data_IF_703099630245
#
_entry.id   IF_703099630245
#
_cell.length_a   1.000
_cell.length_b   1.000
_cell.length_c   1.000
_cell.angle_alpha   90.00
_cell.angle_beta   90.00
_cell.angle_gamma   90.00
#
_symmetry.space_group_name_H-M   'P 1'
#
loop_
_entity.id
_entity.type
_entity.pdbx_description
1 polymer ?
#
# COMPACT_ATOMS: atom_id res chain seq x y z
N UNK A 1 19.22 22.90 0.84
CA UNK A 1 18.91 23.49 -0.59
C UNK A 1 18.00 25.05 -0.47
N UNK A 2 17.42 25.81 -1.78
CA UNK A 2 16.52 26.97 -1.29
C UNK A 2 15.14 26.48 -0.75
N UNK A 3 14.61 25.19 -1.53
CA UNK A 3 13.44 24.37 -1.25
C UNK A 3 12.87 23.67 0.11
N UNK A 4 14.26 23.53 0.95
CA UNK A 4 14.51 22.71 2.29
C UNK A 4 14.55 23.84 3.32
N UNK A 5 14.81 25.47 3.21
CA UNK A 5 14.93 26.47 3.81
C UNK A 5 13.55 26.69 3.80
N UNK A 6 13.12 27.13 2.65
CA UNK A 6 11.75 27.30 2.68
C UNK A 6 10.67 27.12 3.46
N UNK A 7 10.48 25.50 3.32
CA UNK A 7 10.05 24.86 4.13
C UNK A 7 9.87 24.57 5.86
N UNK A 8 10.63 25.51 6.06
CA UNK A 8 11.35 25.60 7.33
C UNK A 8 12.13 24.08 8.13
N UNK A 9 13.18 23.51 6.95
CA UNK A 9 13.78 22.60 7.91
C UNK A 9 12.53 21.47 7.23
N UNK A 10 11.66 21.57 6.85
CA UNK A 10 10.83 19.85 6.50
C UNK A 10 11.10 19.61 5.18
N UNK A 11 11.18 17.82 5.23
CA UNK A 11 11.42 17.56 3.44
C UNK A 11 10.16 17.06 3.61
N UNK A 12 9.04 18.17 2.78
CA UNK A 12 8.17 17.57 2.83
C UNK A 12 7.54 16.26 1.74
N UNK A 13 8.78 15.53 0.79
CA UNK A 13 9.06 14.68 0.06
C UNK A 13 9.35 13.52 0.38
N UNK A 14 10.15 13.35 1.95
CA UNK A 14 10.46 12.16 2.64
C UNK A 14 9.00 12.15 3.41
N UNK A 15 8.54 13.06 3.95
CA UNK A 15 7.27 12.80 5.19
C UNK A 15 6.17 12.62 3.67
N UNK A 16 5.86 12.66 2.88
CA UNK A 16 4.46 12.51 2.29
C UNK A 16 3.62 11.12 2.20
N UNK A 17 2.22 11.55 2.74
CA UNK A 17 1.64 10.36 3.28
C UNK A 17 1.41 9.84 4.80
N UNK A 18 2.62 10.80 5.56
CA UNK A 18 2.53 10.59 6.94
C UNK A 18 1.34 10.88 7.78
N UNK A 19 0.64 12.18 7.35
CA UNK A 19 -1.05 12.21 8.02
C UNK A 19 -2.00 10.84 7.98
N UNK A 20 -2.72 10.86 8.89
CA UNK A 20 -3.44 9.86 8.82
C UNK A 20 -5.17 10.62 8.80
N UNK A 21 -5.55 10.52 7.75
CA UNK A 21 -7.01 11.29 7.71
C UNK A 21 -7.71 10.24 8.69
N UNK A 22 -7.95 8.86 9.44
CA UNK A 22 -8.78 8.56 10.51
C UNK A 22 -8.50 9.57 11.50
N UNK A 23 -10.28 9.35 12.17
CA UNK A 23 -10.39 10.31 13.09
C UNK A 23 -9.27 9.86 14.81
N UNK A 24 -8.02 10.56 14.51
CA UNK A 24 -7.16 10.35 15.32
C UNK A 24 -6.74 11.44 15.94
N UNK A 25 -6.90 12.65 16.42
CA UNK A 25 -6.98 13.82 16.81
C UNK A 25 -5.30 14.36 17.43
N UNK A 26 -5.30 13.83 17.68
CA UNK A 26 -3.36 13.81 18.60
C UNK A 26 -2.56 13.18 17.67
N UNK A 27 -1.51 14.01 16.88
CA UNK A 27 -0.96 13.44 15.74
C UNK A 27 0.62 13.67 16.38
N UNK A 28 1.54 13.13 16.46
CA UNK A 28 2.82 13.73 16.85
C UNK A 28 3.40 12.86 15.27
N UNK A 29 4.18 13.26 14.24
CA UNK A 29 4.87 13.46 13.37
C UNK A 29 6.22 14.01 13.73
N UNK A 30 6.89 12.76 13.15
CA UNK A 30 8.49 13.32 13.06
C UNK A 30 9.50 12.34 12.36
N UNK A 31 10.46 12.94 11.67
CA UNK A 31 11.33 12.26 10.89
C UNK A 31 12.83 12.83 11.20
N UNK A 32 13.68 12.01 10.82
CA UNK A 32 15.62 11.63 10.87
C UNK A 32 15.55 11.63 9.81
N UNK A 33 16.45 12.68 8.98
CA UNK A 33 17.33 12.55 7.91
C UNK A 33 18.30 12.10 8.16
N UNK A 34 19.08 10.72 7.74
CA UNK A 34 19.99 10.51 8.02
C UNK A 34 20.79 10.12 6.79
N UNK A 35 22.11 10.80 6.62
CA UNK A 35 22.89 10.54 5.00
C UNK A 35 23.42 9.29 5.53
N UNK A 36 23.62 8.46 4.55
CA UNK A 36 23.75 7.20 3.99
C UNK A 36 24.85 7.28 2.86
N UNK A 37 25.53 8.26 2.30
CA UNK A 37 26.28 8.22 1.25
C UNK A 37 25.64 7.43 -0.13
N UNK A 38 24.26 7.22 -0.01
CA UNK A 38 24.08 6.55 -1.13
C UNK A 38 22.61 7.88 -1.59
N UNK A 39 23.12 8.04 -2.94
CA UNK A 39 21.81 8.91 -3.57
C UNK A 39 20.70 8.34 -3.54
N UNK A 40 19.67 9.13 -3.02
CA UNK A 40 18.28 8.49 -2.95
C UNK A 40 17.68 9.72 -3.89
N UNK A 41 16.62 9.34 -4.51
CA UNK A 41 15.37 10.01 -5.26
C UNK A 41 13.79 9.91 -5.25
N UNK A 42 13.44 10.57 -5.96
CA UNK A 42 11.31 10.24 -5.85
C UNK A 42 11.33 8.95 -6.53
N UNK A 43 10.82 8.03 -5.86
CA UNK A 43 10.07 6.82 -6.48
C UNK A 43 8.27 6.97 -6.58
N UNK A 44 7.59 6.31 -7.05
CA UNK A 44 6.58 6.41 -7.57
C UNK A 44 6.08 6.60 -6.13
N UNK A 45 5.03 7.48 -6.09
CA UNK A 45 4.43 7.81 -4.50
C UNK A 45 5.38 8.10 -3.06
N UNK A 46 6.44 8.50 -3.80
CA UNK A 46 7.13 9.21 -3.18
C UNK A 46 7.63 9.01 -1.58
N UNK A 47 7.18 9.27 -0.83
CA UNK A 47 6.67 9.16 0.77
C UNK A 47 5.67 8.53 1.24
N UNK A 48 4.48 8.93 0.49
CA UNK A 48 3.20 7.57 1.28
C UNK A 48 3.81 6.10 0.88
N UNK A 49 4.09 5.72 -0.38
CA UNK A 49 4.66 4.34 -0.13
C UNK A 49 4.75 3.37 0.99
N UNK A 50 6.12 4.07 1.79
CA UNK A 50 6.41 3.22 3.18
C UNK A 50 5.63 3.51 3.59
N UNK A 51 4.78 4.82 4.02
CA UNK A 51 4.47 5.96 5.07
C UNK A 51 3.14 5.10 5.66
N UNK A 52 2.42 4.64 4.63
CA UNK A 52 1.13 3.99 4.38
C UNK A 52 1.18 2.49 4.54
N UNK A 53 2.19 2.04 3.80
CA UNK A 53 2.61 0.28 4.52
C UNK A 53 2.60 0.86 6.01
N UNK A 54 2.97 0.97 6.71
CA UNK A 54 3.18 1.26 8.54
C UNK A 54 2.25 1.54 8.83
N UNK A 55 1.64 2.82 8.34
CA UNK A 55 -0.09 3.31 8.84
C UNK A 55 -0.52 2.22 8.72
N UNK A 56 -1.14 1.64 7.87
CA UNK A 56 -2.26 0.80 6.94
C UNK A 56 -1.83 -0.29 7.62
N UNK A 57 -0.81 -1.07 8.08
CA UNK A 57 -0.47 -1.89 8.67
C UNK A 57 -1.27 -2.47 10.40
N UNK A 58 -0.86 -1.10 10.52
CA UNK A 58 -0.59 -0.52 12.28
C UNK A 58 -2.08 -0.83 12.77
N UNK A 59 -2.71 0.02 12.09
CA UNK A 59 -4.23 0.09 11.36
C UNK A 59 -4.77 -1.23 11.62
N UNK A 60 -4.52 -2.01 11.17
CA UNK A 60 -5.51 -3.31 10.64
C UNK A 60 -4.77 -4.33 12.25
N UNK A 61 -3.65 -4.12 12.55
CA UNK A 61 -3.07 -4.64 13.52
C UNK A 61 -3.99 -3.70 15.28
N UNK A 62 -4.31 -2.99 15.21
CA UNK A 62 -5.45 -2.28 15.87
C UNK A 62 -6.74 -3.11 15.80
N UNK A 63 -7.63 -2.97 14.65
CA UNK A 63 -8.77 -3.46 14.45
C UNK A 63 -8.45 -5.11 14.98
N UNK A 64 -7.81 -6.10 14.69
CA UNK A 64 -7.07 -7.27 15.03
C UNK A 64 -7.25 -7.30 16.62
N UNK A 65 -6.73 -6.58 17.37
CA UNK A 65 -6.05 -6.28 18.81
C UNK A 65 -7.49 -5.99 19.85
N UNK A 66 -8.46 -5.33 18.74
CA UNK A 66 -10.10 -5.24 19.39
C UNK A 66 -10.96 -5.85 18.86
N UNK A 67 -10.33 -6.91 18.11
CA UNK A 67 -11.26 -7.67 17.69
C UNK A 67 -12.37 -7.74 16.86
N UNK A 68 -12.47 -6.31 15.71
CA UNK A 68 -13.00 -6.10 14.89
C UNK A 68 -12.61 -6.35 13.35
N UNK A 69 -13.89 -5.82 12.87
CA UNK A 69 -13.40 -6.50 11.08
C UNK A 69 -12.43 -5.19 10.65
N UNK A 70 -11.42 -5.67 10.10
CA UNK A 70 -10.68 -4.13 9.47
C UNK A 70 -11.59 -3.23 8.23
N UNK A 71 -12.91 -3.61 7.61
CA UNK A 71 -13.55 -2.74 6.69
C UNK A 71 -14.14 -2.24 7.59
N UNK A 72 -14.93 -2.78 8.75
CA UNK A 72 -15.82 -1.44 9.48
C UNK A 72 -14.93 -0.58 10.58
N UNK A 73 -13.69 -1.46 11.04
CA UNK A 73 -12.52 -0.57 11.68
C UNK A 73 -12.13 1.05 10.88
N UNK A 74 -11.92 0.82 9.70
CA UNK A 74 -11.61 1.57 9.21
C UNK A 74 -12.85 2.52 8.93
N UNK A 75 -13.87 2.31 8.09
CA UNK A 75 -15.56 3.07 8.25
C UNK A 75 -16.19 3.89 9.94
N UNK A 76 -15.71 3.20 10.75
CA UNK A 76 -15.91 3.92 11.98
C UNK A 76 -14.69 4.84 11.80
N UNK A 77 -13.59 4.76 11.90
CA UNK A 77 -12.44 5.83 11.53
C UNK A 77 -12.78 6.73 11.00
N UNK A 78 -13.24 6.77 9.29
CA UNK A 78 -13.55 7.63 8.48
C UNK A 78 -14.72 8.23 8.37
N UNK A 79 -15.44 8.12 9.57
CA UNK A 79 -16.97 8.44 9.65
C UNK A 79 -17.26 9.71 9.22
N UNK A 80 -16.26 10.71 9.70
CA UNK A 80 -16.21 12.11 9.66
C UNK A 80 -16.06 12.30 7.53
N UNK A 81 -15.87 11.69 7.06
CA UNK A 81 -15.17 11.86 5.58
C UNK A 81 -16.25 10.79 4.51
N UNK A 82 -17.17 11.24 4.02
CA UNK A 82 -18.16 10.19 3.16
C UNK A 82 -17.23 9.69 2.20
N UNK A 83 -16.64 10.65 1.71
CA UNK A 83 -15.81 10.32 0.13
C UNK A 83 -14.70 9.28 0.60
N UNK A 84 -14.00 9.12 1.81
CA UNK A 84 -13.34 8.65 1.71
C UNK A 84 -13.86 6.81 2.48
N UNK A 85 -14.56 6.95 2.82
CA UNK A 85 -15.54 6.02 3.58
C UNK A 85 -15.81 4.91 2.29
N UNK A 86 -16.33 5.93 0.99
CA UNK A 86 -17.24 5.39 -0.43
C UNK A 86 -16.24 4.69 -1.14
N UNK A 87 -14.82 4.81 -1.06
CA UNK A 87 -13.39 4.19 -1.58
C UNK A 87 -13.61 2.96 -0.66
N UNK A 88 -13.40 2.66 0.74
CA UNK A 88 -13.29 1.79 1.41
C UNK A 88 -14.35 0.52 1.08
N UNK A 89 -15.67 0.99 0.76
CA UNK A 89 -17.45 0.12 1.18
C UNK A 89 -16.97 -0.24 -0.22
N UNK A 90 -16.79 0.46 -1.46
CA UNK A 90 -16.53 0.03 -3.19
C UNK A 90 -15.41 -0.54 -2.91
N UNK A 91 -14.14 -1.00 -2.34
CA UNK A 91 -13.23 -1.73 -3.25
C UNK A 91 -13.54 -3.01 -1.94
N UNK A 92 -14.27 -3.28 -0.53
CA UNK A 92 -14.42 -4.22 -0.17
C UNK A 92 -15.62 -4.96 -0.96
N UNK A 93 -16.60 -4.41 -1.66
CA UNK A 93 -17.89 -4.71 -2.48
C UNK A 93 -17.63 -5.47 -3.43
N UNK A 94 -16.56 -4.65 -4.40
CA UNK A 94 -15.92 -5.39 -5.58
C UNK A 94 -14.96 -6.98 -5.12
N UNK A 95 -14.35 -6.51 -3.97
CA UNK A 95 -14.21 -8.24 -3.70
C UNK A 95 -14.96 -8.76 -2.79
N UNK A 96 -15.99 -8.69 -2.81
CA UNK A 96 -17.12 -9.71 -2.00
C UNK A 96 -16.40 -9.88 -0.40
N UNK A 97 -15.92 -9.04 0.17
CA UNK A 97 -15.33 -9.30 1.05
C UNK A 97 -15.68 -10.34 2.04
N UNK A 98 -16.94 -10.62 2.54
CA UNK A 98 -17.47 -11.74 3.33
C UNK A 98 -17.31 -13.08 2.59
N UNK A 99 -17.30 -13.29 1.43
CA UNK A 99 -17.14 -14.25 1.16
C UNK A 99 -15.91 -15.30 1.49
N UNK A 100 -16.14 -16.56 1.78
CA UNK A 100 -15.03 -17.33 2.25
C UNK A 100 -14.20 -17.85 0.89
N UNK A 101 -12.95 -17.81 1.39
CA UNK A 101 -12.04 -18.76 0.33
C UNK A 101 -11.10 -19.37 0.90
N UNK A 102 -11.02 -20.48 0.66
CA UNK A 102 -10.37 -21.60 1.06
C UNK A 102 -8.98 -21.58 1.13
N UNK A 103 -7.95 -21.61 2.16
CA UNK A 103 -6.60 -21.05 1.65
C UNK A 103 -6.12 -20.06 1.12
N UNK A 104 -6.85 -19.23 1.38
CA UNK A 104 -6.65 -17.81 0.47
C UNK A 104 -7.85 -16.36 1.86
N UNK A 105 -6.88 -15.52 2.15
CA UNK A 105 -7.14 -14.18 2.94
C UNK A 105 -7.82 -13.00 1.99
N UNK A 106 -8.07 -12.01 2.60
CA UNK A 106 -8.09 -10.86 1.83
C UNK A 106 -7.04 -9.82 3.33
N UNK A 107 -6.72 -9.15 2.47
CA UNK A 107 -6.19 -7.80 3.47
C UNK A 107 -6.77 -6.38 3.04
N UNK A 108 -7.09 -5.21 3.28
CA UNK A 108 -7.56 -4.13 2.93
C UNK A 108 -6.60 -2.90 3.31
N UNK A 109 -6.76 -2.06 2.49
CA UNK A 109 -5.83 -0.83 3.03
C UNK A 109 -6.48 0.69 1.80
N UNK A 110 -6.04 1.53 2.83
CA UNK A 110 -6.02 2.95 2.09
C UNK A 110 -5.47 3.99 2.20
N UNK A 111 -5.69 4.80 1.45
CA UNK A 111 -4.90 6.02 1.05
C UNK A 111 -5.50 6.72 0.76
N UNK A 112 -5.00 8.45 1.53
CA UNK A 112 -5.67 9.43 1.04
C UNK A 112 -4.35 10.84 0.70
N UNK A 113 -3.61 10.24 0.22
CA UNK A 113 -2.01 10.47 -0.92
C UNK A 113 -3.12 10.78 -2.31
N UNK A 114 -3.25 11.77 -2.65
CA UNK A 114 -3.23 12.36 -4.18
C UNK A 114 -4.88 12.20 -4.36
N UNK A 115 -5.28 11.16 -4.62
CA UNK A 115 -6.85 10.59 -4.74
C UNK A 115 -7.43 9.67 -3.33
N UNK A 116 -8.43 9.92 -3.05
CA UNK A 116 -9.03 8.39 -2.02
C UNK A 116 -8.68 7.63 -3.02
N UNK A 117 -8.06 6.27 -2.29
CA UNK A 117 -7.83 4.75 -2.57
C UNK A 117 -7.94 3.79 -1.95
N UNK A 118 -8.79 3.11 -2.02
CA UNK A 118 -8.73 1.75 -0.97
C UNK A 118 -8.62 0.94 -2.03
N UNK A 119 -7.75 -0.10 -1.76
CA UNK A 119 -7.34 -0.91 -2.68
C UNK A 119 -7.94 -2.58 -1.08
N UNK A 120 -7.91 -3.93 -2.00
CA UNK A 120 -8.21 -5.08 -1.24
C UNK A 120 -7.46 -6.04 -2.41
N UNK A 121 -6.50 -6.97 -1.32
CA UNK A 121 -5.81 -8.28 -1.81
C UNK A 121 -6.00 -9.15 -1.57
N UNK A 122 -6.33 -10.18 -2.56
CA UNK A 122 -6.39 -11.63 -2.20
C UNK A 122 -5.15 -12.44 -2.18
N UNK A 123 -4.66 -12.68 -1.39
CA UNK A 123 -3.51 -13.55 -0.96
C UNK A 123 -3.50 -15.04 -0.47
N UNK A 124 -2.37 -16.00 -0.90
CA UNK A 124 -1.81 -17.36 -0.52
C UNK A 124 -0.75 -17.27 -0.02
N UNK A 125 -0.39 -18.25 0.69
CA UNK A 125 1.13 -18.23 0.95
C UNK A 125 1.53 -20.02 1.54
N UNK A 126 2.62 -20.28 0.57
CA UNK A 126 3.17 -21.17 0.52
C UNK A 126 4.04 -21.22 2.58
N UNK A 127 3.73 -21.72 3.35
CA UNK A 127 4.10 -22.04 4.14
C UNK A 127 5.23 -22.78 4.56
N UNK A 128 5.81 -23.53 3.53
CA UNK A 128 7.30 -24.23 3.62
C UNK A 128 8.06 -22.95 2.64
N UNK A 129 8.05 -22.48 2.03
CA UNK A 129 9.37 -21.47 1.31
C UNK A 129 8.80 -20.14 1.72
N UNK A 130 8.08 -19.87 2.45
CA UNK A 130 8.04 -18.29 2.87
C UNK A 130 7.03 -17.60 1.17
N UNK A 131 6.76 -18.18 0.45
CA UNK A 131 6.76 -17.45 -1.04
C UNK A 131 4.97 -16.94 -0.80
N UNK A 132 4.43 -15.76 -0.80
CA UNK A 132 3.19 -14.96 -1.43
C UNK A 132 2.60 -15.22 -2.37
N UNK A 133 1.79 -15.65 -2.78
CA UNK A 133 1.14 -15.54 -4.32
C UNK A 133 -0.10 -14.22 -3.85
N UNK A 134 -0.45 -13.22 -4.91
CA UNK A 134 -1.24 -12.61 -4.82
C UNK A 134 -2.06 -12.81 -6.19
N UNK A 135 -3.52 -13.02 -5.91
CA UNK A 135 -4.44 -13.37 -6.70
C UNK A 135 -5.22 -12.35 -8.02
N UNK A 136 -5.73 -11.50 -6.72
CA UNK A 136 -6.64 -10.82 -7.13
C UNK A 136 -5.85 -9.14 -6.02
N UNK A 137 -6.24 -8.15 -6.58
CA UNK A 137 -6.60 -6.74 -6.38
C UNK A 137 -8.06 -6.28 -6.64
N UNK A 138 -8.39 -5.78 -5.81
CA UNK A 138 -9.56 -4.85 -6.14
C UNK A 138 -9.09 -3.22 -5.83
N UNK A 139 -9.04 -2.30 -6.32
CA UNK A 139 -8.87 -1.06 -6.14
C UNK A 139 -10.07 -0.41 -6.45
N UNK A 140 -10.62 0.16 -5.65
CA UNK A 140 -11.34 1.62 -5.74
C UNK A 140 -10.68 3.26 -5.44
N UNK A 141 -11.31 3.95 -6.47
CA UNK A 141 -10.90 5.46 -6.03
C UNK A 141 -11.60 6.81 -6.73
N UNK A 142 -11.07 7.44 -5.81
CA UNK A 142 -12.22 8.52 -6.00
C UNK A 142 -11.32 9.98 -6.58
N UNK A 143 -11.36 10.24 -7.81
CA UNK A 143 -10.39 11.27 -8.50
C UNK A 143 -10.82 12.58 -8.20
N UNK A 144 -11.99 12.95 -7.69
CA UNK A 144 -12.85 13.47 -7.92
C UNK A 144 -13.87 13.30 -9.71
N UNK A 145 -13.72 14.84 -10.94
CA UNK A 145 -13.83 14.74 -11.69
C UNK A 145 -13.21 13.90 -12.57
N UNK A 146 -13.70 12.79 -13.50
CA UNK A 146 -12.51 11.90 -14.52
C UNK A 146 -12.47 12.83 -15.52
N UNK A 147 -11.57 13.17 -15.94
CA UNK A 147 -11.60 13.44 -17.27
C UNK A 147 -11.21 12.34 -18.31
N UNK A 148 -10.33 11.35 -17.83
CA UNK A 148 -10.46 10.77 -18.89
C UNK A 148 -10.18 8.91 -18.11
N UNK A 149 -11.22 8.20 -18.31
CA UNK A 149 -11.56 7.53 -17.61
C UNK A 149 -10.88 6.10 -17.94
N UNK A 150 -10.23 5.53 -19.05
CA UNK A 150 -9.30 4.39 -19.62
C UNK A 150 -7.85 5.40 -18.86
N UNK A 151 -7.34 5.98 -18.63
CA UNK A 151 -6.11 6.69 -18.30
C UNK A 151 -6.21 6.74 -16.45
N UNK A 152 -7.29 6.73 -16.18
CA UNK A 152 -7.43 6.25 -14.94
C UNK A 152 -7.40 5.28 -14.35
N UNK A 153 -8.03 4.53 -15.21
CA UNK A 153 -7.82 2.96 -14.79
C UNK A 153 -6.63 2.40 -14.83
N UNK A 154 -6.29 3.09 -16.09
CA UNK A 154 -4.73 2.06 -16.81
C UNK A 154 -3.50 2.66 -15.06
N UNK A 155 -3.60 3.85 -14.91
CA UNK A 155 -2.62 4.50 -13.73
C UNK A 155 -2.98 3.72 -12.94
N UNK A 156 -4.07 3.87 -12.05
CA UNK A 156 -4.34 2.27 -10.90
C UNK A 156 -4.32 1.54 -10.98
N UNK A 157 -4.00 0.28 -11.86
CA UNK A 157 -3.61 -0.75 -12.79
C UNK A 157 -1.89 -0.89 -12.57
N UNK A 158 -1.42 -0.15 -13.31
CA UNK A 158 -0.26 0.07 -13.28
C UNK A 158 0.52 0.35 -11.82
N UNK A 159 -0.03 1.08 -10.82
CA UNK A 159 0.80 1.97 -9.96
C UNK A 159 0.37 0.68 -8.88
N UNK A 160 -0.78 -0.21 -8.96
CA UNK A 160 -0.75 -1.49 -8.22
C UNK A 160 0.22 -2.90 -8.28
N UNK A 161 0.13 -2.96 -9.79
CA UNK A 161 1.52 -3.73 -9.86
C UNK A 161 2.55 -3.75 -9.78
N UNK A 162 2.89 -2.08 -9.40
CA UNK A 162 4.37 -1.82 -8.95
C UNK A 162 4.40 -2.13 -7.98
N UNK A 163 3.24 -1.35 -6.77
CA UNK A 163 3.18 -1.53 -5.46
C UNK A 163 3.52 -3.16 -5.05
N UNK A 164 2.93 -3.52 -5.46
CA UNK A 164 2.71 -5.24 -5.62
C UNK A 164 3.80 -6.00 -5.88
N UNK A 165 4.63 -5.57 -6.82
CA UNK A 165 5.80 -5.66 -7.19
C UNK A 165 6.99 -5.32 -5.90
N UNK A 166 7.31 -3.83 -5.70
CA UNK A 166 8.06 -4.07 -4.06
C UNK A 166 7.47 -4.09 -3.46
N UNK A 167 6.20 -4.72 -3.04
CA UNK A 167 5.62 -5.38 -1.51
C UNK A 167 6.74 -6.52 -1.50
N UNK A 168 6.92 -7.32 -2.99
CA UNK A 168 7.58 -8.98 -2.49
C UNK A 168 8.36 -9.10 -2.92
N UNK A 169 9.57 -8.44 -3.46
CA UNK A 169 10.39 -8.87 -4.46
C UNK A 169 11.87 -7.41 -4.42
N UNK A 170 11.20 -6.73 -4.59
CA UNK A 170 12.12 -5.38 -5.30
C UNK A 170 12.87 -4.93 -3.96
N UNK A 171 14.19 -4.98 -4.65
CA UNK A 171 15.37 -3.98 -3.06
C UNK A 171 16.60 -3.91 -4.21
N UNK A 172 17.56 -3.08 -3.41
CA UNK A 172 18.49 -2.84 -3.76
C UNK A 172 19.27 -2.94 -2.56
N UNK A 173 20.52 -3.68 -2.83
CA UNK A 173 21.64 -4.43 -1.74
C UNK A 173 22.60 -3.38 -1.97
N UNK A 174 23.45 -2.78 -0.92
CA UNK A 174 24.66 -2.37 -1.00
C UNK A 174 25.71 -3.08 -0.04
N UNK A 175 26.71 -3.59 -0.65
CA UNK A 175 27.93 -4.45 0.27
C UNK A 175 29.08 -3.57 0.19
N UNK A 176 29.70 -2.99 1.29
CA UNK A 176 30.84 -2.90 1.28
C UNK A 176 30.82 -0.86 0.53
N UNK A 177 29.57 -0.53 0.16
CA UNK A 177 29.40 0.93 -0.54
C UNK A 177 29.19 0.76 -1.95
N UNK A 178 28.75 -0.56 -2.65
CA UNK A 178 28.54 -0.68 -3.94
C UNK A 178 27.00 -1.63 -3.86
N UNK A 179 26.30 -0.73 -5.00
CA UNK A 179 25.25 -1.43 -5.14
C UNK A 179 25.68 -2.89 -6.07
N UNK A 180 24.56 -4.16 -5.75
CA UNK A 180 25.12 -5.29 -6.05
C UNK A 180 24.40 -5.65 -6.85
N UNK A 181 23.15 -5.27 -7.45
CA UNK A 181 22.41 -5.53 -8.63
C UNK A 181 23.11 -4.43 -9.88
N UNK A 182 22.62 -5.39 -10.77
CA UNK A 182 23.03 -4.68 -12.41
C UNK A 182 22.32 -4.88 -13.17
N UNK A 183 20.78 -5.69 -12.77
CA UNK A 183 19.66 -5.35 -14.19
C UNK A 183 18.57 -6.70 -13.49
N UNK A 184 17.81 -6.36 -14.48
CA UNK A 184 16.62 -7.14 -14.54
C UNK A 184 16.62 -8.67 -14.31
N UNK A 185 18.26 -9.00 -14.23
CA UNK A 185 18.10 -10.64 -13.69
C UNK A 185 18.60 -11.14 -12.43
N UNK A 186 19.07 -10.10 -11.55
CA UNK A 186 19.60 -9.31 -10.15
C UNK A 186 18.63 -8.72 -9.38
N UNK A 187 17.61 -7.56 -9.95
CA UNK A 187 16.89 -7.05 -9.49
C UNK A 187 15.76 -7.23 -9.85
N UNK A 188 15.06 -8.41 -9.39
CA UNK A 188 13.92 -8.98 -10.29
C UNK A 188 12.65 -8.16 -10.26
N UNK A 189 11.65 -7.80 -10.63
CA UNK A 189 10.74 -6.97 -11.13
C UNK A 189 9.69 -8.03 -10.97
N UNK A 190 8.10 -7.85 -10.93
CA UNK A 190 7.21 -8.90 -11.14
C UNK A 190 6.71 -9.48 -12.21
N UNK A 191 6.72 -10.84 -12.66
CA UNK A 191 6.58 -10.76 -14.21
C UNK A 191 5.07 -11.48 -13.98
N UNK A 192 5.07 -11.43 -15.48
CA UNK A 192 3.65 -11.89 -15.86
C UNK A 192 2.70 -12.77 -15.09
N UNK A 193 3.35 -13.71 -15.26
CA UNK A 193 3.15 -15.02 -14.44
C UNK A 193 2.69 -14.90 -12.80
N UNK A 194 3.51 -13.75 -12.57
CA UNK A 194 2.89 -13.39 -11.15
C UNK A 194 2.38 -12.55 -10.47
N UNK A 195 2.03 -11.30 -11.50
CA UNK A 195 0.87 -10.54 -11.41
C UNK A 195 -0.54 -10.65 -11.12
N UNK A 196 -1.42 -10.42 -10.28
CA UNK A 196 -2.03 -10.47 -9.88
C UNK A 196 -3.20 -9.68 -11.07
N UNK A 197 -4.64 -10.15 -10.83
CA UNK A 197 -5.86 -9.61 -11.64
C UNK A 197 -6.26 -8.31 -11.07
N UNK A 198 -5.51 -7.47 -11.13
CA UNK A 198 -6.27 -5.75 -11.00
C UNK A 198 -7.86 -5.32 -11.50
N UNK A 199 -8.60 -5.24 -10.60
CA UNK A 199 -9.62 -4.40 -11.26
C UNK A 199 -9.97 -3.44 -10.26
N UNK A 200 -10.43 -2.22 -11.16
CA UNK A 200 -10.44 -1.02 -10.48
C UNK A 200 -11.96 -0.76 -10.83
N UNK A 201 -12.34 0.31 -9.71
CA UNK A 201 -13.63 1.02 -9.93
C UNK A 201 -13.26 2.27 -9.69
N UNK A 202 -13.43 3.23 -10.88
CA UNK A 202 -13.76 4.54 -10.85
C UNK A 202 -14.58 5.28 -10.46
N UNK A 203 -14.70 6.03 -9.32
CA UNK A 203 -15.99 6.50 -8.34
C UNK A 203 -16.14 8.24 -9.05
N UNK A 204 -16.87 8.30 -10.14
CA UNK A 204 -16.38 9.75 -10.89
C UNK A 204 -17.59 10.54 -10.00
N UNK A 205 -17.11 11.69 -9.44
CA UNK A 205 -17.61 13.28 -8.69
C UNK A 205 -17.45 14.55 -8.73
N UNK A 206 -18.55 14.97 -8.52
CA UNK A 206 -18.25 16.77 -9.01
C UNK A 206 -17.16 17.49 -8.31
N UNK A 207 -16.85 16.78 -7.48
CA UNK A 207 -15.23 16.96 -6.75
C UNK A 207 -14.06 17.56 -7.41
N UNK A 208 -13.71 18.56 -6.76
CA UNK A 208 -12.09 19.33 -7.81
C UNK A 208 -11.31 17.59 -8.00
N UNK A 209 -10.89 17.67 -9.46
CA UNK A 209 -10.26 16.99 -10.26
C UNK A 209 -8.47 16.68 -9.20
N UNK A 210 -8.25 15.31 -8.63
CA UNK A 210 -7.24 15.45 -8.00
C UNK A 210 -6.03 14.16 -8.71
N UNK A 211 -4.86 14.31 -8.75
CA UNK A 211 -4.25 13.68 -9.01
C UNK A 211 -4.01 11.99 -8.67
N UNK A 212 -4.06 11.15 -10.42
CA UNK A 212 -4.09 9.76 -10.16
C UNK A 212 -2.86 8.92 -10.55
N UNK A 213 -1.79 9.61 -11.12
CA UNK A 213 -0.40 8.74 -11.54
C UNK A 213 0.06 8.05 -10.15
N UNK A 214 -0.01 8.39 -8.98
CA UNK A 214 0.88 7.50 -8.20
C UNK A 214 -0.70 6.74 -6.76
N UNK A 215 -1.42 7.39 -7.28
CA UNK A 215 -2.93 7.09 -5.83
C UNK A 215 -3.00 5.66 -6.27
N UNK A 216 -2.69 4.30 -7.16
CA UNK A 216 -2.64 3.14 -6.94
C UNK A 216 -2.09 2.43 -5.91
N UNK A 217 -1.13 3.20 -5.69
CA UNK A 217 0.49 2.26 -4.95
C UNK A 217 0.75 2.30 -3.67
N UNK A 218 0.26 3.83 -2.71
CA UNK A 218 0.69 3.12 -1.18
C UNK A 218 -0.47 2.45 -0.83
N UNK A 219 -1.94 2.14 -0.88
CA UNK A 219 -2.36 1.01 -0.41
C UNK A 219 -2.23 -0.84 -1.23
N UNK A 220 -1.01 -0.72 -1.88
CA UNK A 220 -1.16 -1.60 -2.53
C UNK A 220 0.02 -2.92 -1.49
N UNK A 221 0.81 -2.52 -0.78
CA UNK A 221 2.03 -3.26 -0.26
C UNK A 221 1.22 -3.48 1.12
N UNK A 222 0.52 -2.42 1.80
CA UNK A 222 -0.42 -2.81 3.26
C UNK A 222 -1.72 -3.74 2.95
N UNK A 223 -2.49 -3.68 1.99
CA UNK A 223 -3.48 -5.05 1.42
C UNK A 223 -2.81 -6.06 1.63
N UNK A 224 -1.63 -6.57 1.27
CA UNK A 224 -0.96 -7.86 0.98
C UNK A 224 -0.31 -8.35 2.58
N UNK A 225 0.27 -7.23 2.88
CA UNK A 225 0.60 -7.84 4.40
C UNK A 225 -0.25 -7.81 5.39
N UNK A 226 -1.11 -7.33 5.48
CA UNK A 226 -2.58 -7.89 6.10
C UNK A 226 -3.53 -8.70 5.70
N UNK A 227 -3.48 -9.02 4.12
CA UNK A 227 -3.84 -10.16 4.09
C UNK A 227 -3.25 -11.71 4.11
N UNK A 228 -1.56 -11.01 4.41
CA UNK A 228 -0.66 -12.42 4.81
C UNK A 228 -1.07 -12.72 6.27
N UNK A 229 -1.30 -11.77 7.27
CA UNK A 229 -1.30 -11.77 8.89
C UNK A 229 -2.99 -12.21 9.21
N UNK A 230 -3.87 -11.84 8.12
CA UNK A 230 -5.08 -12.44 8.34
C UNK A 230 -5.31 -13.74 7.97
N UNK A 231 -4.34 -14.32 6.58
CA UNK A 231 -4.14 -15.61 6.58
C UNK A 231 -4.13 -16.84 7.53
N UNK A 232 -2.23 -16.04 8.46
CA UNK A 232 -1.20 -16.66 8.49
C UNK A 232 -1.17 -16.39 10.24
N UNK A 233 -1.89 -15.31 10.92
CA UNK A 233 -1.54 -14.64 12.01
C UNK A 233 -0.40 -14.13 12.13
N UNK A 234 0.90 -13.84 11.18
CA UNK A 234 2.03 -14.00 11.22
C UNK A 234 1.83 -12.13 10.53
N UNK A 235 2.65 -11.16 10.96
CA UNK A 235 2.95 -10.28 10.90
C UNK A 235 4.34 -9.58 10.25
N UNK A 236 4.28 -9.56 8.72
CA UNK A 236 5.99 -9.37 8.13
C UNK A 236 5.73 -7.75 8.13
N UNK A 237 6.57 -7.49 9.04
CA UNK A 237 6.99 -5.23 9.16
C UNK A 237 7.82 -5.08 8.35
N UNK A 238 8.44 -5.67 7.13
CA UNK A 238 9.45 -5.15 6.85
C UNK A 238 9.31 -5.66 5.44
N UNK A 239 9.34 -4.53 4.42
CA UNK A 239 9.21 -4.76 2.75
C UNK A 239 10.77 -4.75 2.21
N UNK A 240 10.91 -5.53 1.22
CA UNK A 240 9.68 -6.56 0.67
C UNK A 240 9.85 -7.84 1.43
N UNK A 241 8.25 -8.35 1.40
CA UNK A 241 8.10 -8.98 2.17
C UNK A 241 8.54 -10.64 1.81
N UNK A 242 9.80 -10.75 1.81
CA UNK A 242 11.03 -11.88 1.38
C UNK A 242 10.35 -12.98 1.74
N UNK A 243 10.88 -14.09 1.07
CA UNK A 243 10.16 -15.72 1.61
C UNK A 243 11.05 -15.93 2.88
N UNK A 244 12.31 -15.23 3.21
CA UNK A 244 12.91 -15.33 4.08
C UNK A 244 12.18 -14.71 5.50
N UNK A 245 11.88 -13.32 5.29
CA UNK A 245 11.31 -12.65 6.08
C UNK A 245 10.00 -13.11 6.53
N UNK A 246 8.85 -13.85 5.94
CA UNK A 246 7.77 -14.45 6.06
C UNK A 246 7.56 -15.87 6.82
N UNK A 247 9.25 -16.91 6.65
CA UNK A 247 9.67 -17.76 7.07
C UNK A 247 9.28 -17.72 8.81
N UNK A 248 10.20 -16.32 8.81
CA UNK A 248 10.74 -15.64 9.99
C UNK A 248 9.59 -15.20 11.30
N UNK A 249 8.31 -14.74 10.42
CA UNK A 249 7.45 -14.08 10.91
C UNK A 249 6.68 -15.36 11.10
N UNK A 250 6.58 -16.21 10.50
CA UNK A 250 5.43 -17.57 10.78
C UNK A 250 5.83 -18.71 11.70
N UNK A 251 6.92 -18.37 12.37
CA UNK A 251 8.03 -18.73 13.43
C UNK A 251 7.66 -18.10 14.69
N UNK A 252 7.75 -17.06 14.67
CA UNK A 252 7.87 -15.85 16.10
C UNK A 252 6.04 -16.23 16.69
#
# INVERSE_FOLDING_TARGET
PPVYERLKGKDEILIEGHEIAYACHNQLHEYLREDRGVDVGPWRSVGAGYNKFAIESFIDEMATAQRIDPVSFRLRLLAHDPRARRVVEEAARMADWNRKRPGRALGIAFSDTWSYTASVAEVSVDRKSGRIYVHNVWAAVDPGIVISPDNVMAQIEGATIFGVSHALQERITVNQGVVQQSNFHDYQILRLADAPDVRVSVINTDNNPTGIGEAGLPPAAPAVANAVAALTGARVRQLPMLPERVLSALRA
#
